data_IF_796502988926
#
_entry.id   IF_796502988926
#
_cell.length_a   1.000
_cell.length_b   1.000
_cell.length_c   1.000
_cell.angle_alpha   90.00
_cell.angle_beta   90.00
_cell.angle_gamma   90.00
#
_symmetry.space_group_name_H-M   'P 1'
#
loop_
_entity.id
_entity.type
_entity.pdbx_description
1 polymer ?
#
# COMPACT_ATOMS: atom_id res chain seq x y z
N UNK A 1 -34.74 -8.23 -25.16
CA UNK A 1 -34.53 -6.88 -24.44
C UNK A 1 -33.66 -6.45 -23.92
N UNK A 2 -32.74 -7.29 -22.95
CA UNK A 2 -31.58 -6.50 -22.43
C UNK A 2 -30.65 -6.46 -22.95
N UNK A 3 -30.05 -7.22 -23.95
CA UNK A 3 -29.02 -6.87 -25.03
C UNK A 3 -29.44 -5.49 -26.05
N UNK A 4 -30.21 -4.96 -26.48
CA UNK A 4 -30.66 -4.07 -27.34
C UNK A 4 -30.51 -2.95 -26.46
N UNK A 5 -30.74 -3.21 -25.02
CA UNK A 5 -30.60 -1.64 -24.04
C UNK A 5 -29.06 -1.99 -23.92
N UNK A 6 -28.42 -2.73 -23.49
CA UNK A 6 -26.94 -3.26 -23.29
C UNK A 6 -26.13 -2.82 -24.25
N UNK A 7 -26.29 -2.41 -25.55
CA UNK A 7 -25.74 -1.72 -26.81
C UNK A 7 -25.56 -0.46 -27.06
N UNK A 8 -27.32 -0.21 -26.77
CA UNK A 8 -27.77 1.09 -26.92
C UNK A 8 -26.86 2.13 -25.69
N UNK A 9 -26.43 1.74 -24.64
CA UNK A 9 -25.96 2.05 -23.32
C UNK A 9 -24.52 1.98 -23.41
N UNK A 10 -23.58 1.09 -24.28
CA UNK A 10 -22.71 1.10 -24.79
C UNK A 10 -22.02 2.23 -25.61
N UNK A 11 -23.03 2.04 -26.48
CA UNK A 11 -22.52 2.91 -27.46
C UNK A 11 -22.63 4.37 -27.13
N UNK A 12 -23.71 4.29 -26.12
CA UNK A 12 -23.90 5.93 -25.31
C UNK A 12 -22.67 6.27 -24.75
N UNK A 13 -22.45 5.44 -24.16
CA UNK A 13 -20.90 5.35 -22.84
C UNK A 13 -19.67 6.02 -23.87
N UNK A 14 -19.70 5.22 -25.34
CA UNK A 14 -18.63 5.39 -26.27
C UNK A 14 -18.46 6.77 -26.49
N UNK A 15 -19.30 7.60 -27.34
CA UNK A 15 -20.08 8.63 -27.88
C UNK A 15 -19.94 10.03 -26.70
N UNK A 16 -19.80 9.55 -25.30
CA UNK A 16 -19.69 10.33 -24.22
C UNK A 16 -18.05 10.37 -24.05
N UNK A 17 -17.72 9.39 -23.95
CA UNK A 17 -15.80 9.34 -24.03
C UNK A 17 -14.98 10.23 -24.90
N UNK A 18 -15.63 10.01 -25.97
CA UNK A 18 -14.77 10.03 -27.12
C UNK A 18 -14.59 12.00 -27.11
N UNK A 19 -15.95 12.13 -26.40
CA UNK A 19 -15.88 14.14 -26.34
C UNK A 19 -14.71 14.87 -25.72
N UNK A 20 -14.54 13.88 -24.01
CA UNK A 20 -13.76 14.63 -23.14
C UNK A 20 -11.87 14.25 -23.27
N UNK A 21 -11.76 15.60 -22.97
CA UNK A 21 -9.76 15.65 -22.83
C UNK A 21 -9.85 13.81 -21.84
N UNK A 22 -8.21 13.91 -21.67
CA UNK A 22 -7.83 13.26 -21.44
C UNK A 22 -7.86 13.08 -19.76
N UNK A 23 -8.32 14.32 -18.82
CA UNK A 23 -8.12 14.06 -17.20
C UNK A 23 -9.91 14.10 -17.71
N UNK A 24 -10.98 15.14 -18.00
CA UNK A 24 -12.28 14.20 -17.83
C UNK A 24 -12.76 13.03 -18.18
N UNK A 25 -11.74 12.17 -18.90
CA UNK A 25 -12.01 10.85 -19.71
C UNK A 25 -11.82 9.85 -18.29
N UNK A 26 -10.58 10.31 -17.61
CA UNK A 26 -10.25 9.34 -16.54
C UNK A 26 -11.05 9.85 -15.42
N UNK A 27 -11.77 10.82 -14.95
CA UNK A 27 -12.72 10.98 -13.81
C UNK A 27 -14.09 10.49 -14.58
N UNK A 28 -14.52 10.27 -15.26
CA UNK A 28 -15.86 9.53 -15.88
C UNK A 28 -15.46 8.28 -15.78
N UNK A 29 -14.12 7.77 -16.18
CA UNK A 29 -14.05 6.02 -16.49
C UNK A 29 -14.03 5.65 -14.60
N UNK A 30 -13.35 6.79 -13.72
CA UNK A 30 -13.44 6.66 -12.30
C UNK A 30 -14.92 6.22 -12.08
N UNK A 31 -15.28 7.40 -11.93
CA UNK A 31 -17.14 7.43 -11.90
C UNK A 31 -18.35 6.43 -12.54
N UNK A 32 -17.59 5.74 -13.48
CA UNK A 32 -18.60 4.18 -14.28
C UNK A 32 -18.20 3.26 -13.23
N UNK A 33 -16.89 2.87 -13.27
CA UNK A 33 -16.34 2.20 -12.02
C UNK A 33 -16.92 1.46 -10.81
N UNK A 34 -16.80 3.21 -9.91
CA UNK A 34 -17.91 3.07 -8.71
C UNK A 34 -19.11 2.72 -8.60
N UNK A 35 -19.56 3.37 -10.19
CA UNK A 35 -21.18 2.95 -10.20
C UNK A 35 -21.13 1.35 -10.80
N UNK A 36 -19.94 0.55 -11.25
CA UNK A 36 -20.72 -0.80 -11.25
C UNK A 36 -20.17 -1.63 -10.17
N UNK A 37 -19.09 -0.99 -9.67
CA UNK A 37 -18.76 -1.93 -7.99
C UNK A 37 -19.67 -1.83 -6.80
N UNK A 38 -20.86 -0.83 -7.30
CA UNK A 38 -21.56 -0.61 -6.35
C UNK A 38 -22.51 -1.78 -6.52
N UNK A 39 -22.89 -2.35 -7.81
CA UNK A 39 -23.74 -3.12 -8.43
C UNK A 39 -22.97 -4.66 -8.29
N UNK A 40 -21.81 -4.74 -8.58
CA UNK A 40 -20.56 -5.78 -8.37
C UNK A 40 -21.87 -6.93 -7.28
N UNK A 41 -21.10 -8.14 -7.58
CA UNK A 41 -20.76 -9.20 -6.72
C UNK A 41 -19.75 -9.64 -6.03
N UNK A 42 -18.49 -8.97 -6.38
CA UNK A 42 -17.82 -8.54 -5.56
C UNK A 42 -17.07 -7.52 -5.01
N UNK A 43 -18.12 -6.40 -4.41
CA UNK A 43 -18.31 -5.71 -4.07
C UNK A 43 -16.84 -5.59 -2.70
N UNK A 44 -17.31 -6.32 -1.90
CA UNK A 44 -16.39 -6.89 -0.95
C UNK A 44 -15.10 -6.61 -1.21
N UNK A 45 -14.58 -7.49 -2.35
CA UNK A 45 -13.37 -6.92 -2.92
C UNK A 45 -12.50 -6.26 -3.35
N UNK A 46 -11.33 -5.26 -2.59
CA UNK A 46 -10.55 -4.29 -2.95
C UNK A 46 -10.46 -3.89 -4.42
N UNK A 47 -10.10 -5.08 -4.73
CA UNK A 47 -9.55 -5.50 -6.12
C UNK A 47 -10.50 -5.38 -7.60
N UNK A 48 -11.90 -5.08 -6.59
CA UNK A 48 -13.16 -5.27 -7.74
C UNK A 48 -13.29 -3.42 -8.53
N UNK A 49 -12.71 -2.66 -7.53
CA UNK A 49 -12.65 -1.49 -8.16
C UNK A 49 -11.25 -0.73 -7.98
N UNK A 50 -10.45 -0.33 -9.41
CA UNK A 50 -9.41 0.13 -9.26
C UNK A 50 -9.62 1.27 -9.88
N UNK A 51 -9.08 2.47 -9.42
CA UNK A 51 -9.32 4.01 -9.82
C UNK A 51 -8.28 4.38 -10.29
N UNK A 52 -7.71 5.63 -10.90
CA UNK A 52 -6.79 6.26 -11.28
C UNK A 52 -6.85 7.66 -10.61
N UNK A 53 -5.98 7.72 -9.76
CA UNK A 53 -5.92 9.09 -9.04
C UNK A 53 -4.74 9.95 -9.13
N UNK A 54 -5.03 11.22 -9.27
CA UNK A 54 -3.55 11.97 -9.04
C UNK A 54 -2.67 11.26 -8.58
N UNK A 55 -1.21 10.94 -8.88
CA UNK A 55 0.34 10.36 -7.41
C UNK A 55 0.83 11.52 -6.51
N UNK A 56 -0.04 13.28 -6.74
CA UNK A 56 -0.07 13.84 -5.20
C UNK A 56 -0.82 13.64 -4.07
N UNK A 57 -1.76 12.74 -4.37
CA UNK A 57 -3.25 12.70 -3.56
C UNK A 57 -2.78 11.06 -2.81
N UNK A 58 -1.70 10.49 -2.98
CA UNK A 58 -1.08 9.48 -2.70
C UNK A 58 0.41 9.71 -1.47
N UNK A 59 0.24 9.48 -0.13
CA UNK A 59 0.97 9.40 0.41
C UNK A 59 1.76 8.42 0.90
N UNK A 60 3.25 8.26 0.91
CA UNK A 60 3.76 6.82 1.47
C UNK A 60 3.35 6.86 3.33
N UNK A 61 2.89 5.58 3.59
CA UNK A 61 3.24 5.59 5.44
C UNK A 61 4.32 6.10 6.12
N UNK A 62 4.81 6.42 7.35
CA UNK A 62 5.89 6.13 7.98
C UNK A 62 6.25 5.23 8.32
N UNK A 63 6.01 4.21 8.39
CA UNK A 63 6.31 2.40 8.91
C UNK A 63 6.33 1.52 7.89
N UNK A 64 6.99 1.99 6.40
CA UNK A 64 6.89 0.71 6.01
C UNK A 64 8.66 -0.17 6.49
N UNK A 65 8.24 -1.61 6.52
CA UNK A 65 9.43 -2.38 6.83
C UNK A 65 10.10 -2.93 5.57
N UNK A 66 9.65 -2.87 4.29
CA UNK A 66 10.59 -3.21 3.63
C UNK A 66 11.43 -1.97 2.70
N UNK A 67 12.38 -2.90 2.82
CA UNK A 67 13.71 -2.39 1.69
C UNK A 67 13.92 -3.12 0.42
N UNK A 68 13.45 -2.55 -0.16
CA UNK A 68 13.91 -3.63 -1.32
C UNK A 68 15.81 -3.23 -2.00
N UNK A 69 16.35 -4.46 -2.33
CA UNK A 69 17.79 -4.00 -2.68
C UNK A 69 17.82 -3.86 -4.16
N UNK A 70 18.85 -3.14 -4.36
CA UNK A 70 18.79 -2.31 -5.90
C UNK A 70 18.83 -3.17 -6.74
N UNK A 71 18.90 -4.56 -6.87
CA UNK A 71 19.04 -4.90 -7.80
C UNK A 71 17.69 -5.69 -8.08
N UNK A 72 17.03 -5.64 -7.27
CA UNK A 72 15.17 -5.73 -7.17
C UNK A 72 14.50 -4.78 -7.81
N UNK A 73 14.70 -3.40 -7.23
CA UNK A 73 14.38 -2.54 -7.86
C UNK A 73 14.39 -2.12 -9.30
N UNK A 74 15.73 -2.18 -9.90
CA UNK A 74 16.10 -2.00 -10.84
C UNK A 74 14.81 -3.30 -11.86
N UNK A 75 14.85 -4.15 -11.41
CA UNK A 75 13.86 -5.50 -12.18
C UNK A 75 12.42 -4.74 -11.83
N UNK A 76 11.93 -4.41 -10.88
CA UNK A 76 10.57 -4.30 -10.60
C UNK A 76 9.95 -2.55 -11.49
N UNK A 77 11.58 -1.98 -11.74
CA UNK A 77 11.48 -0.76 -12.90
C UNK A 77 11.23 -1.51 -14.33
N UNK A 78 11.99 -2.63 -14.36
CA UNK A 78 11.80 -2.76 -16.21
C UNK A 78 11.12 -3.32 -16.08
N UNK A 79 10.02 -4.43 -14.83
CA UNK A 79 8.69 -4.66 -15.27
C UNK A 79 7.75 -3.63 -15.71
N UNK A 80 7.71 -2.70 -14.67
CA UNK A 80 6.59 -1.68 -15.12
C UNK A 80 6.96 -0.51 -16.30
N UNK A 81 8.02 -0.73 -16.50
CA UNK A 81 8.23 -0.09 -18.32
C UNK A 81 8.21 -1.15 -19.47
N UNK A 82 7.94 -2.17 -19.22
CA UNK A 82 7.64 -3.44 -19.92
C UNK A 82 6.22 -3.36 -19.88
N UNK A 83 5.85 -4.10 -18.90
CA UNK A 83 4.34 -4.81 -19.01
C UNK A 83 3.30 -4.21 -18.24
N UNK A 84 3.55 -2.65 -17.67
CA UNK A 84 3.15 -1.17 -17.19
C UNK A 84 2.32 -1.61 -15.56
N UNK A 85 1.62 -1.07 -15.17
CA UNK A 85 0.83 -1.68 -13.51
C UNK A 85 0.20 -2.76 -13.80
N UNK A 86 0.60 -4.03 -13.61
CA UNK A 86 -0.30 -5.16 -13.52
C UNK A 86 -0.92 -5.42 -11.86
N UNK A 87 -0.37 -4.67 -10.86
CA UNK A 87 -1.26 -4.41 -9.80
C UNK A 87 -1.56 -3.32 -9.53
N UNK A 88 -2.59 -2.64 -8.67
CA UNK A 88 -2.67 -1.62 -8.61
C UNK A 88 -1.85 -1.43 -7.15
N UNK A 89 -1.96 -0.01 -6.50
CA UNK A 89 -1.02 0.56 -5.35
C UNK A 89 -2.39 0.21 -4.11
N UNK A 90 -2.33 -0.86 -2.78
CA UNK A 90 -3.22 -0.69 -2.24
C UNK A 90 -2.95 0.54 -1.43
N UNK A 91 -4.34 1.12 -1.18
CA UNK A 91 -4.49 2.42 -0.18
C UNK A 91 -5.64 2.27 0.82
N UNK A 92 -5.35 3.24 1.77
CA UNK A 92 -6.87 3.49 2.73
C UNK A 92 -6.81 5.07 2.28
N UNK A 93 -8.46 5.02 2.29
CA UNK A 93 -8.83 7.10 2.01
C UNK A 93 -9.02 7.10 3.74
N UNK A 94 -7.99 8.12 3.89
CA UNK A 94 -8.09 8.58 5.09
C UNK A 94 -8.97 10.48 4.84
N UNK A 95 -9.26 11.00 4.19
CA UNK A 95 -10.12 11.79 3.81
C UNK A 95 -10.24 11.79 1.95
N UNK A 96 -11.36 12.63 1.53
CA UNK A 96 -11.86 12.81 0.47
C UNK A 96 -10.44 13.14 -0.08
N UNK A 97 -10.21 12.51 -1.39
CA UNK A 97 -8.64 13.04 -2.29
C UNK A 97 -7.62 12.80 -1.59
N UNK A 98 -7.53 12.07 -0.55
CA UNK A 98 -6.46 11.82 0.21
C UNK A 98 -5.98 10.23 0.16
N UNK A 99 -5.15 9.91 -0.06
CA UNK A 99 -4.83 8.30 0.24
C UNK A 99 -3.39 8.14 1.23
N UNK A 100 -3.47 6.87 1.67
CA UNK A 100 -2.11 6.73 1.80
C UNK A 100 -1.61 5.09 1.80
N UNK A 101 -0.67 4.64 1.16
CA UNK A 101 -0.09 3.35 0.78
C UNK A 101 -0.10 2.50 2.23
N UNK A 102 -0.44 1.58 1.86
CA UNK A 102 -0.54 0.04 2.52
C UNK A 102 0.75 -0.73 1.78
N UNK A 103 0.05 -1.11 0.52
CA UNK A 103 1.21 -1.87 0.29
C UNK A 103 1.20 -1.09 -1.38
N UNK A 104 2.53 -1.61 -1.97
CA UNK A 104 3.07 -0.74 -3.35
C UNK A 104 3.33 0.15 -3.36
N UNK A 105 4.35 0.79 -1.93
CA UNK A 105 5.46 1.68 -2.19
C UNK A 105 6.49 1.75 -3.13
N UNK A 106 7.40 0.76 -3.14
CA UNK A 106 8.19 0.90 -4.86
C UNK A 106 7.37 1.03 -5.59
N UNK A 107 6.47 0.14 -6.24
CA UNK A 107 5.68 0.75 -7.31
C UNK A 107 5.08 2.49 -7.15
N UNK A 108 4.75 3.10 -6.26
CA UNK A 108 4.31 4.26 -6.30
C UNK A 108 6.44 5.13 -6.56
N UNK A 109 6.85 5.11 -5.74
CA UNK A 109 8.38 5.74 -5.89
C UNK A 109 8.70 5.58 -6.78
N UNK A 110 8.42 4.61 -7.90
CA UNK A 110 9.47 4.04 -9.01
C UNK A 110 8.42 4.95 -10.30
N UNK A 111 7.11 4.84 -9.89
CA UNK A 111 5.79 5.88 -10.48
C UNK A 111 6.34 7.75 -10.76
N UNK A 112 6.34 8.28 -9.34
CA UNK A 112 6.96 9.42 -8.67
C UNK A 112 8.21 9.69 -9.38
N UNK A 113 9.65 9.34 -9.27
CA UNK A 113 10.78 9.29 -9.54
C UNK A 113 10.92 9.46 -11.15
N UNK A 114 11.01 8.45 -11.84
CA UNK A 114 11.13 7.63 -13.34
C UNK A 114 10.80 8.76 -14.05
N UNK A 115 11.57 9.40 -15.32
CA UNK A 115 10.38 10.19 -16.46
C UNK A 115 9.34 9.52 -17.09
N UNK A 116 9.86 7.91 -17.43
CA UNK A 116 9.45 7.14 -18.41
C UNK A 116 8.23 7.11 -17.65
N UNK A 117 7.96 6.16 -16.88
CA UNK A 117 6.92 6.27 -15.89
C UNK A 117 5.98 7.55 -15.96
N UNK A 118 6.55 8.47 -15.44
CA UNK A 118 6.00 9.72 -14.94
C UNK A 118 4.67 9.82 -16.65
N UNK A 119 6.03 9.83 -17.96
CA UNK A 119 5.25 10.35 -19.21
C UNK A 119 4.20 9.62 -19.08
N UNK A 120 4.00 7.88 -19.01
CA UNK A 120 2.64 6.54 -19.47
C UNK A 120 1.91 6.71 -18.86
N UNK A 121 1.85 7.13 -17.32
CA UNK A 121 0.86 7.39 -16.32
C UNK A 121 0.17 8.60 -16.60
N UNK A 122 0.53 9.47 -16.89
CA UNK A 122 0.35 11.03 -17.33
C UNK A 122 0.43 11.57 -15.85
N UNK A 123 0.60 11.43 -14.97
CA UNK A 123 0.68 11.79 -13.23
C UNK A 123 -0.25 11.29 -12.74
N UNK A 124 -0.83 9.99 -12.80
CA UNK A 124 -1.76 8.92 -12.25
C UNK A 124 -0.95 7.75 -11.70
N UNK A 125 -1.63 7.57 -10.93
CA UNK A 125 -1.65 6.19 -10.29
C UNK A 125 -2.80 5.18 -9.88
N UNK A 126 -2.75 3.42 -10.62
CA UNK A 126 -3.89 2.35 -10.19
C UNK A 126 -4.08 2.44 -8.91
N UNK A 127 -5.02 2.92 -8.45
CA UNK A 127 -5.03 2.60 -6.53
C UNK A 127 -6.67 1.76 -6.47
N UNK A 128 -6.36 0.69 -5.37
CA UNK A 128 -7.68 0.35 -5.06
C UNK A 128 -7.70 0.53 -3.36
N UNK A 129 -8.86 0.89 -3.03
CA UNK A 129 -8.63 1.40 -1.78
C UNK A 129 -9.84 -0.11 -0.80
N UNK A 130 -8.94 0.02 0.59
CA UNK A 130 -9.24 -0.65 1.86
C UNK A 130 -10.85 -0.08 2.05
N UNK A 131 -11.32 -0.80 2.73
CA UNK A 131 -12.71 -0.42 3.69
C UNK A 131 -11.99 0.30 4.89
N UNK A 132 -12.93 1.08 4.94
CA UNK A 132 -12.36 2.25 6.74
C UNK A 132 -12.23 1.55 7.61
N UNK A 133 -13.10 0.20 8.03
CA UNK A 133 -12.39 -0.38 9.19
C UNK A 133 -10.80 -0.19 9.59
N UNK A 134 -10.06 -0.42 8.59
CA UNK A 134 -8.78 -0.08 8.71
C UNK A 134 -7.84 1.27 8.81
N UNK A 135 -8.94 2.51 9.10
CA UNK A 135 -8.61 3.49 8.59
C UNK A 135 -7.81 4.59 9.94
N UNK A 136 -8.01 3.52 11.25
CA UNK A 136 -6.81 3.94 12.54
C UNK A 136 -5.77 3.90 12.33
N UNK A 137 -4.60 4.51 12.89
CA UNK A 137 -3.23 4.22 12.67
C UNK A 137 -2.80 2.75 12.86
N UNK A 138 -3.39 2.30 14.13
CA UNK A 138 -3.21 0.76 14.22
C UNK A 138 -3.55 -0.49 13.10
N UNK A 139 -4.75 -0.15 13.03
CA UNK A 139 -5.42 -0.67 11.33
C UNK A 139 -4.73 -0.41 10.69
N UNK A 140 -4.03 0.47 10.03
CA UNK A 140 -3.47 0.96 8.62
C UNK A 140 -2.20 0.16 8.90
N UNK A 141 -1.12 0.33 10.27
CA UNK A 141 -0.07 -0.27 10.34
C UNK A 141 -0.18 -1.68 10.40
N UNK A 142 -1.09 -3.15 10.82
CA UNK A 142 -1.38 -4.25 10.84
C UNK A 142 -1.89 -4.37 8.91
N UNK A 143 -2.55 -3.95 8.65
CA UNK A 143 -2.58 -3.49 7.22
C UNK A 143 -1.04 -3.36 6.10
N UNK A 144 -0.71 -2.95 6.80
CA UNK A 144 0.66 -2.58 6.34
C UNK A 144 1.48 -4.01 5.99
N UNK A 145 1.73 -4.19 7.47
CA UNK A 145 2.26 -5.51 7.71
C UNK A 145 1.64 -6.62 7.25
N UNK A 146 0.57 -7.05 7.55
CA UNK A 146 0.19 -8.24 6.56
C UNK A 146 0.23 -8.25 5.49
N UNK A 147 -0.12 -7.07 4.19
CA UNK A 147 0.25 -7.02 2.89
C UNK A 147 2.11 -7.63 2.89
N UNK A 148 2.41 -6.64 3.73
CA UNK A 148 4.44 -7.07 3.41
C UNK A 148 4.45 -8.26 3.89
N UNK A 149 4.32 -9.11 4.70
CA UNK A 149 4.82 -10.06 5.52
C UNK A 149 4.58 -11.24 4.85
N UNK A 150 3.32 -11.39 4.27
CA UNK A 150 2.95 -12.06 3.01
C UNK A 150 3.91 -12.57 1.54
N UNK A 151 4.90 -11.71 1.47
CA UNK A 151 5.63 -11.46 0.60
C UNK A 151 6.87 -11.46 0.50
N UNK A 152 7.79 -11.34 1.76
CA UNK A 152 8.95 -11.94 2.03
C UNK A 152 9.76 -11.33 3.46
N UNK A 153 11.03 -11.42 3.34
CA UNK A 153 11.86 -11.02 4.46
C UNK A 153 11.84 -9.88 5.03
N UNK A 154 11.33 -9.57 5.93
CA UNK A 154 11.30 -7.88 7.21
C UNK A 154 12.84 -7.96 7.52
N UNK A 155 13.37 -6.70 7.73
CA UNK A 155 14.33 -6.21 8.46
C UNK A 155 13.52 -6.36 10.15
N UNK A 156 14.66 -7.42 10.88
CA UNK A 156 14.14 -7.63 12.16
C UNK A 156 14.20 -6.07 13.38
N UNK A 157 14.75 -4.98 13.02
CA UNK A 157 14.29 -4.14 13.33
C UNK A 157 13.01 -2.87 13.21
N UNK A 158 13.05 -2.90 12.17
CA UNK A 158 12.10 -2.51 11.74
C UNK A 158 10.93 -3.27 12.52
N UNK A 159 10.87 -4.75 12.29
CA UNK A 159 8.94 -5.45 12.83
C UNK A 159 9.71 -5.18 14.68
N UNK A 160 10.43 -4.70 15.27
CA UNK A 160 10.43 -4.76 16.51
C UNK A 160 10.19 -3.30 17.14
N UNK A 161 10.47 -2.58 16.08
CA UNK A 161 10.03 -1.07 16.38
C UNK A 161 8.09 -1.30 16.05
N UNK A 162 7.37 -1.87 15.28
CA UNK A 162 6.22 -2.02 14.88
C UNK A 162 5.63 -2.49 16.08
N UNK A 163 6.08 -3.70 16.80
CA UNK A 163 5.63 -4.41 17.57
C UNK A 163 5.21 -3.63 18.84
N UNK A 164 6.28 -2.97 19.40
CA UNK A 164 6.44 -1.57 20.03
C UNK A 164 5.62 -0.72 20.22
N UNK A 165 5.38 0.01 18.76
CA UNK A 165 4.02 0.64 18.64
C UNK A 165 3.03 -0.02 19.52
N UNK A 166 2.92 -1.14 18.06
CA UNK A 166 1.62 -1.38 18.40
C UNK A 166 1.48 -2.01 20.10
N UNK A 167 2.09 -2.51 20.89
CA UNK A 167 2.12 -2.40 22.52
C UNK A 167 2.17 -1.45 23.19
N UNK A 168 2.19 -0.42 22.65
CA UNK A 168 1.91 1.39 23.46
C UNK A 168 0.61 1.89 23.07
N UNK A 169 0.09 0.92 21.81
CA UNK A 169 -1.52 1.20 21.42
C UNK A 169 -2.36 1.00 22.13
N UNK A 170 -1.63 -0.10 22.97
CA UNK A 170 -2.58 -1.24 23.84
C UNK A 170 -3.14 -2.68 23.26
N UNK A 171 -2.06 -3.04 21.80
CA UNK A 171 -2.55 -4.11 21.79
C UNK A 171 -1.94 -5.56 22.55
N UNK A 172 -2.99 -6.41 23.02
CA UNK A 172 -2.27 -7.65 23.35
C UNK A 172 -0.71 -8.34 22.75
N UNK A 173 -0.01 -9.66 23.19
CA UNK A 173 0.69 -10.03 22.84
C UNK A 173 -0.20 -10.97 21.59
N UNK A 174 -1.39 -11.47 22.26
CA UNK A 174 -1.69 -12.48 21.01
C UNK A 174 -2.46 -11.88 19.99
N UNK A 175 -3.27 -10.29 20.14
CA UNK A 175 -3.73 -9.77 19.44
C UNK A 175 -2.82 -9.77 17.95
N UNK A 176 -1.63 -8.88 18.40
CA UNK A 176 -0.77 -8.93 17.72
C UNK A 176 -0.05 -10.23 16.67
N UNK A 177 0.21 -11.24 17.32
CA UNK A 177 0.35 -12.73 17.13
C UNK A 177 -0.43 -12.86 15.87
N UNK A 178 -1.89 -12.84 16.20
CA UNK A 178 -2.82 -13.08 14.91
C UNK A 178 -2.65 -11.86 14.36
N UNK A 179 -3.06 -11.01 14.03
CA UNK A 179 -3.27 -9.84 13.00
C UNK A 179 -2.06 -9.68 12.46
N UNK A 180 -0.74 -10.24 12.23
CA UNK A 180 1.18 -10.02 11.78
C UNK A 180 0.99 -11.24 11.59
N UNK A 181 0.66 -12.52 11.45
CA UNK A 181 0.89 -13.90 11.91
C UNK A 181 2.27 -14.02 12.25
N UNK A 182 2.41 -13.72 13.10
CA UNK A 182 3.41 -13.91 14.49
C UNK A 182 3.16 -15.14 15.30
N UNK A 183 4.02 -15.87 16.12
CA UNK A 183 3.92 -16.61 17.16
C UNK A 183 4.60 -15.72 18.03
N UNK A 184 3.87 -16.19 19.24
CA UNK A 184 3.87 -15.48 20.98
C UNK A 184 5.68 -15.39 21.54
N UNK A 185 6.70 -16.60 20.57
CA UNK A 185 7.68 -15.99 20.73
C UNK A 185 8.48 -15.36 19.71
N UNK A 186 8.06 -14.98 18.56
CA UNK A 186 8.06 -14.37 17.66
C UNK A 186 7.86 -12.71 18.43
N UNK A 187 7.13 -12.62 18.59
CA UNK A 187 6.25 -11.37 19.20
C UNK A 187 7.23 -10.99 20.10
N UNK A 188 7.61 -12.11 21.71
CA UNK A 188 8.16 -11.70 22.57
C UNK A 188 9.88 -11.37 22.15
N UNK A 189 10.46 -12.17 21.38
CA UNK A 189 11.82 -11.86 20.73
C UNK A 189 11.92 -10.14 20.16
N UNK A 190 10.79 -10.24 19.17
CA UNK A 190 10.91 -8.62 18.64
C UNK A 190 10.63 -7.48 20.16
N UNK A 191 9.63 -7.18 21.23
CA UNK A 191 9.58 -6.91 21.87
C UNK A 191 10.95 -6.51 22.75
N UNK A 192 11.77 -7.88 23.06
CA UNK A 192 13.03 -7.77 23.96
C UNK A 192 13.80 -6.77 23.10
N UNK A 193 13.91 -7.17 21.57
CA UNK A 193 15.31 -6.75 20.89
C UNK A 193 14.57 -5.24 20.96
N UNK A 194 13.24 -4.52 20.91
CA UNK A 194 13.04 -2.64 21.26
C UNK A 194 13.56 -2.18 22.29
N UNK A 195 13.04 -3.83 23.81
CA UNK A 195 13.15 -2.99 24.90
C UNK A 195 15.10 -3.03 25.21
N UNK A 196 15.66 -3.92 24.67
CA UNK A 196 17.38 -3.65 25.07
C UNK A 196 17.38 -2.46 24.35
N UNK A 197 16.97 -1.74 23.16
CA UNK A 197 17.91 -0.87 22.27
C UNK A 197 17.59 0.47 23.34
N UNK A 198 16.38 0.57 23.84
CA UNK A 198 15.80 1.38 24.96
C UNK A 198 16.59 1.87 26.17
N UNK A 199 16.67 0.46 26.80
CA UNK A 199 18.07 0.26 28.04
C UNK A 199 19.27 0.63 27.64
N UNK A 200 20.03 0.73 26.37
CA UNK A 200 20.99 1.02 25.74
C UNK A 200 21.04 2.42 25.25
N UNK A 201 20.05 3.21 24.94
CA UNK A 201 20.39 4.32 24.04
C UNK A 201 20.43 5.26 25.48
N UNK A 202 21.26 6.01 25.25
CA UNK A 202 21.98 6.58 25.94
C UNK A 202 23.39 6.51 26.91
N UNK A 203 23.52 5.14 26.83
CA UNK A 203 24.56 4.35 27.72
C UNK A 203 25.93 4.97 26.70
N UNK A 204 26.79 5.64 27.05
CA UNK A 204 28.67 5.60 26.68
C UNK A 204 29.01 4.50 27.19
N UNK A 205 29.32 3.54 25.93
CA UNK A 205 29.62 2.21 25.72
C UNK A 205 31.56 1.99 26.52
N UNK A 206 32.22 1.64 27.25
CA UNK A 206 33.18 1.76 27.50
C UNK A 206 34.05 0.83 26.12
N UNK A 207 34.89 1.51 25.76
CA UNK A 207 35.97 0.51 25.06
C UNK A 207 36.03 -0.85 25.29
N UNK A 208 35.69 -1.52 24.68
CA UNK A 208 36.03 -2.94 24.90
C UNK A 208 37.76 -3.42 24.97
N UNK A 209 37.63 -4.14 26.27
CA UNK A 209 38.97 -4.95 26.59
C UNK A 209 39.86 -5.70 25.27
N UNK A 210 40.78 -4.91 24.37
CA UNK A 210 41.51 -5.60 23.67
C UNK A 210 42.49 -6.20 24.66
N UNK A 211 42.22 -7.92 24.57
CA UNK A 211 43.44 -8.99 25.43
C UNK A 211 44.70 -8.67 24.55
N UNK A 212 45.25 -8.52 24.69
CA UNK A 212 47.16 -7.75 23.86
C UNK A 212 47.86 -9.34 23.94
#
# INVERSE_FOLDING_TARGET
MGDIMQQQLMQALEAYLQKLDDEARIEAINAFRQVLHHYSPFRSQPVDCVLWVKQELVAPNDYNPNNVAPPEKRLLQTSLEADGFTQPVVVIQQRPQAYTIVDGFHRHELACSKAALKKTLKGYLPVTCLTSEAASRDGLMAATIRHNRARGRHQIHAMSEIVRELTQLGWTPQKIGKELGMDADEVLRLKQISGLTEMFAGRQFSQAWTIK
#
